data_IF_271439568938
#
_entry.id   IF_271439568938
#
_cell.length_a   1.000
_cell.length_b   1.000
_cell.length_c   1.000
_cell.angle_alpha   90.00
_cell.angle_beta   90.00
_cell.angle_gamma   90.00
#
_symmetry.space_group_name_H-M   'P 1'
#
loop_
_entity.id
_entity.type
_entity.pdbx_description
1 polymer ?
#
# COMPACT_ATOMS: atom_id res chain seq x y z
N UNK A 1 -2.65 -17.21 4.44
CA UNK A 1 -3.57 -16.72 4.02
C UNK A 1 -3.13 -15.50 3.03
N UNK A 2 -2.95 -15.50 2.05
CA UNK A 2 -2.49 -13.99 1.16
C UNK A 2 -3.50 -12.76 1.36
N UNK A 3 -2.46 -12.04 1.30
CA UNK A 3 -3.39 -10.56 1.32
C UNK A 3 -3.71 -9.95 0.03
N UNK A 4 -4.43 -9.75 -0.55
CA UNK A 4 -4.55 -9.49 -2.10
C UNK A 4 -5.63 -8.16 -1.77
N UNK A 5 -6.16 -7.38 -1.04
CA UNK A 5 -7.23 -6.41 -0.54
C UNK A 5 -7.14 -5.59 0.44
N UNK A 6 -7.33 -4.49 0.09
CA UNK A 6 -8.21 -3.37 1.39
C UNK A 6 -8.93 -2.88 1.67
N UNK A 7 -9.90 -3.23 2.12
CA UNK A 7 -11.11 -2.73 2.70
C UNK A 7 -11.22 -1.47 3.75
N UNK A 8 -11.43 -0.03 2.91
CA UNK A 8 -11.35 1.00 3.88
C UNK A 8 -13.12 1.41 4.42
N UNK A 9 -13.17 1.50 5.90
CA UNK A 9 -14.46 1.60 6.51
C UNK A 9 -14.25 3.01 6.73
N UNK A 10 -15.29 3.72 7.38
CA UNK A 10 -15.39 5.00 7.89
C UNK A 10 -16.10 4.77 9.00
N UNK A 11 -15.24 5.19 10.61
CA UNK A 11 -15.98 5.36 12.30
C UNK A 11 -17.28 6.40 11.73
N UNK A 12 -18.32 6.13 12.55
CA UNK A 12 -19.93 7.50 12.24
C UNK A 12 -19.36 8.56 13.67
N UNK A 13 -18.11 9.11 13.47
CA UNK A 13 -17.69 10.30 14.27
C UNK A 13 -16.36 10.53 14.19
N UNK A 14 -16.57 11.47 15.05
CA UNK A 14 -14.63 12.04 15.29
C UNK A 14 -13.93 11.91 16.45
N UNK A 15 -13.20 10.48 16.25
CA UNK A 15 -12.96 9.96 17.34
C UNK A 15 -11.47 10.16 17.85
N UNK A 16 -10.89 9.72 18.13
CA UNK A 16 -9.49 8.71 18.21
C UNK A 16 -9.00 7.58 18.48
N UNK A 17 -8.19 6.98 17.77
CA UNK A 17 -7.75 5.57 17.53
C UNK A 17 -8.08 4.51 18.29
N UNK A 18 -7.68 5.02 19.56
CA UNK A 18 -7.92 4.60 20.82
C UNK A 18 -9.25 4.32 21.36
N UNK A 19 -10.37 5.28 21.12
CA UNK A 19 -11.95 5.07 20.99
C UNK A 19 -12.43 4.79 20.22
N UNK A 20 -11.98 4.42 18.84
CA UNK A 20 -11.96 3.39 18.02
C UNK A 20 -11.78 1.99 18.46
N UNK A 21 -10.45 1.76 18.51
CA UNK A 21 -9.77 0.35 19.03
C UNK A 21 -11.04 -0.13 20.13
N UNK A 22 -11.18 0.90 21.51
CA UNK A 22 -12.12 0.48 22.15
C UNK A 22 -13.87 -0.20 21.95
N UNK A 23 -14.04 0.25 20.78
CA UNK A 23 -15.48 -0.03 20.13
C UNK A 23 -15.65 -1.45 19.65
N UNK A 24 -14.29 -2.19 19.43
CA UNK A 24 -13.98 -3.51 18.73
C UNK A 24 -13.42 -4.66 20.22
N UNK A 25 -13.23 -3.71 21.27
CA UNK A 25 -13.15 -4.72 22.52
C UNK A 25 -14.27 -5.84 22.97
N UNK A 26 -15.57 -5.30 22.52
CA UNK A 26 -16.52 -6.18 23.65
C UNK A 26 -16.51 -7.61 22.22
N UNK A 27 -16.60 -8.30 22.42
CA UNK A 27 -16.75 -9.92 21.82
C UNK A 27 -18.32 -10.05 21.34
N UNK A 28 -19.42 -9.30 22.24
CA UNK A 28 -20.49 -9.60 21.61
C UNK A 28 -20.92 -8.95 20.54
N UNK A 29 -19.67 -7.62 20.18
CA UNK A 29 -20.14 -6.69 19.14
C UNK A 29 -20.00 -7.68 17.22
N UNK A 30 -19.24 -8.82 17.46
CA UNK A 30 -19.21 -9.78 16.49
C UNK A 30 -18.36 -8.98 15.01
N UNK A 31 -17.86 -7.95 15.30
CA UNK A 31 -17.07 -7.09 14.53
C UNK A 31 -15.64 -6.64 14.77
N UNK A 32 -14.50 -6.54 13.94
CA UNK A 32 -13.24 -5.93 14.25
C UNK A 32 -13.12 -5.68 12.93
N UNK A 33 -11.38 -4.91 13.18
CA UNK A 33 -10.79 -4.37 11.89
C UNK A 33 -9.20 -4.77 12.40
N UNK A 34 -8.33 -4.71 11.47
CA UNK A 34 -7.12 -4.53 11.45
C UNK A 34 -6.40 -3.26 11.86
N UNK A 35 -6.93 -2.14 11.20
CA UNK A 35 -6.42 -0.67 12.25
C UNK A 35 -7.59 0.17 12.20
N UNK A 36 -7.40 1.19 13.27
CA UNK A 36 -8.22 2.04 13.43
C UNK A 36 -7.00 3.22 13.31
N UNK A 37 -7.35 4.60 12.57
CA UNK A 37 -7.00 5.77 12.04
C UNK A 37 -7.90 6.69 13.22
N UNK A 38 -7.22 7.38 13.76
CA UNK A 38 -7.95 8.69 14.71
C UNK A 38 -8.24 10.00 13.68
N UNK A 39 -8.75 10.75 13.99
CA UNK A 39 -8.91 12.59 13.65
C UNK A 39 -8.09 13.09 13.39
N UNK A 40 -6.74 12.59 14.56
CA UNK A 40 -5.63 12.95 14.48
C UNK A 40 -4.59 12.35 13.69
N UNK A 41 -4.87 11.46 13.49
CA UNK A 41 -3.98 10.47 12.11
C UNK A 41 -2.80 9.74 12.86
N UNK A 42 -3.47 9.75 14.07
CA UNK A 42 -3.20 8.33 15.24
C UNK A 42 -2.99 6.73 14.80
N UNK A 43 -2.55 6.13 15.22
CA UNK A 43 -3.31 4.52 14.29
C UNK A 43 -2.92 3.76 15.65
N UNK A 44 -3.94 2.58 15.57
CA UNK A 44 -3.52 1.64 16.58
C UNK A 44 -3.99 0.52 15.33
N UNK A 45 -3.35 -0.58 15.59
CA UNK A 45 -3.82 -1.85 15.45
C UNK A 45 -4.26 -2.57 16.37
N UNK A 46 -5.44 -2.98 15.77
CA UNK A 46 -6.31 -4.11 16.71
C UNK A 46 -6.36 -5.40 16.40
N UNK A 47 -6.46 -5.52 15.03
CA UNK A 47 -6.47 -7.29 14.63
C UNK A 47 -5.24 -7.55 14.37
N UNK A 48 -4.28 -8.53 14.27
CA UNK A 48 -2.83 -8.83 13.51
C UNK A 48 -3.16 -9.08 12.17
N UNK A 49 -2.33 -8.93 11.19
CA UNK A 49 -2.51 -9.04 9.81
C UNK A 49 -2.76 -10.42 9.41
N UNK A 50 -2.07 -11.17 10.22
CA UNK A 50 -1.76 -12.66 9.93
C UNK A 50 -3.32 -13.30 10.69
N UNK A 51 -4.30 -12.45 11.00
CA UNK A 51 -5.73 -12.51 11.87
C UNK A 51 -6.55 -12.41 10.53
N UNK A 52 -7.64 -12.77 10.49
CA UNK A 52 -8.92 -12.63 9.37
C UNK A 52 -9.70 -11.17 10.44
N UNK A 53 -9.91 -9.98 10.34
CA UNK A 53 -10.80 -9.44 10.84
C UNK A 53 -12.35 -9.92 10.27
N UNK A 54 -13.11 -9.28 11.07
CA UNK A 54 -14.76 -9.64 11.01
C UNK A 54 -15.21 -8.26 10.61
N UNK A 55 -15.42 -7.61 9.32
CA UNK A 55 -15.77 -6.65 8.44
C UNK A 55 -17.08 -7.00 7.52
N UNK A 56 -17.06 -7.53 7.04
CA UNK A 56 -17.39 -7.64 5.48
C UNK A 56 -19.30 -8.61 5.61
N UNK A 57 -19.17 -9.50 6.65
CA UNK A 57 -19.72 -10.38 6.99
C UNK A 57 -19.81 -11.32 5.97
N UNK A 58 -18.57 -11.92 5.64
CA UNK A 58 -18.21 -12.55 4.36
C UNK A 58 -16.77 -13.25 4.65
N UNK A 59 -16.26 -14.32 5.11
CA UNK A 59 -15.58 -15.32 5.73
C UNK A 59 -14.04 -15.06 4.23
N UNK A 60 -15.10 -15.39 3.11
CA UNK A 60 -13.71 -15.18 2.04
C UNK A 60 -13.17 -14.11 1.62
N UNK A 61 -13.93 -12.77 1.70
CA UNK A 61 -13.73 -11.01 1.43
C UNK A 61 -12.48 -10.95 2.70
N UNK A 62 -12.94 -11.19 3.82
CA UNK A 62 -12.33 -10.85 5.06
C UNK A 62 -10.87 -11.72 5.37
N UNK A 63 -10.50 -12.95 4.92
CA UNK A 63 -9.63 -13.63 4.98
C UNK A 63 -8.52 -13.04 3.63
N UNK A 64 -8.98 -11.99 2.40
CA UNK A 64 -8.21 -11.34 1.79
C UNK A 64 -7.36 -10.35 1.69
N UNK A 65 -8.24 -9.61 2.69
CA UNK A 65 -8.09 -8.27 3.35
C UNK A 65 -7.84 -7.41 4.65
N UNK A 66 -7.00 -6.36 4.60
CA UNK A 66 -6.30 -6.11 5.49
C UNK A 66 -8.08 -4.81 5.48
N UNK A 67 -8.14 -4.70 7.17
CA UNK A 67 -9.54 -3.30 7.01
C UNK A 67 -8.83 -2.51 8.32
N UNK A 68 -9.33 -1.37 7.38
CA UNK A 68 -9.00 -0.17 7.77
C UNK A 68 -10.11 0.35 8.31
N UNK A 69 -10.13 1.12 9.88
CA UNK A 69 -11.29 2.19 9.95
C UNK A 69 -10.53 3.19 10.19
N UNK A 70 -11.55 4.25 9.42
CA UNK A 70 -11.04 5.71 9.52
C UNK A 70 -12.06 6.62 10.25
N UNK A 71 -11.66 7.53 11.13
CA UNK A 71 -11.90 8.59 11.90
C UNK A 71 -12.35 9.64 11.09
N UNK A 72 -13.32 10.38 11.02
CA UNK A 72 -14.08 11.63 9.80
C UNK A 72 -13.65 12.96 10.97
N UNK A 73 -13.52 14.05 10.37
CA UNK A 73 -13.81 15.01 10.99
C UNK A 73 -15.16 16.43 10.74
N UNK A 74 -15.96 15.69 10.26
CA UNK A 74 -17.40 16.51 10.27
C UNK A 74 -18.77 15.31 9.86
N UNK A 75 -19.77 15.37 10.29
CA UNK A 75 -21.18 14.21 10.30
C UNK A 75 -21.70 14.42 8.69
N UNK A 76 -22.59 14.03 9.11
CA UNK A 76 -23.85 14.48 7.90
C UNK A 76 -23.65 15.73 7.36
N UNK A 77 -24.31 15.98 5.62
CA UNK A 77 -24.08 14.43 4.78
C UNK A 77 -22.66 14.43 4.21
N UNK A 78 -21.93 14.95 4.60
CA UNK A 78 -20.58 15.07 3.73
C UNK A 78 -20.00 13.60 4.30
N UNK A 79 -19.56 13.44 5.89
CA UNK A 79 -18.52 12.61 6.49
C UNK A 79 -17.21 12.38 6.06
N UNK A 80 -16.61 13.75 5.93
CA UNK A 80 -15.23 14.15 5.63
C UNK A 80 -14.34 13.82 6.25
N UNK A 81 -13.30 13.28 5.96
CA UNK A 81 -12.24 12.70 6.56
C UNK A 81 -11.15 13.77 6.62
N UNK A 82 -10.76 14.29 7.90
CA UNK A 82 -9.38 15.51 8.15
C UNK A 82 -8.04 15.05 7.39
N UNK A 83 -7.66 16.40 6.66
CA UNK A 83 -6.38 16.04 6.28
C UNK A 83 -5.04 14.63 6.94
N UNK A 84 -4.91 15.03 8.44
CA UNK A 84 -4.17 14.36 9.10
C UNK A 84 -4.81 12.77 9.05
N UNK A 85 -5.77 12.75 9.34
CA UNK A 85 -6.26 11.07 8.90
C UNK A 85 -6.04 10.75 7.96
N UNK A 86 -6.81 11.47 6.66
CA UNK A 86 -5.91 11.40 5.34
C UNK A 86 -4.69 10.98 4.95
N UNK A 87 -3.84 11.67 5.39
CA UNK A 87 -2.27 11.45 5.08
C UNK A 87 -1.92 10.09 5.71
N UNK A 88 -2.70 10.03 7.11
CA UNK A 88 -2.45 8.66 7.69
C UNK A 88 -2.84 7.63 6.77
N UNK A 89 -3.80 7.30 6.82
CA UNK A 89 -4.59 6.26 5.67
C UNK A 89 -3.54 6.16 3.99
N UNK A 90 -3.43 7.00 4.00
CA UNK A 90 -2.37 6.99 2.85
C UNK A 90 -1.39 6.10 2.72
N UNK A 91 -0.58 6.59 3.39
CA UNK A 91 0.72 6.16 4.21
C UNK A 91 0.59 4.33 4.72
N UNK A 92 -0.57 4.20 5.56
CA UNK A 92 -0.49 2.69 6.02
C UNK A 92 -0.91 1.94 4.51
N UNK A 93 -2.01 2.38 4.26
CA UNK A 93 -2.25 1.65 2.75
C UNK A 93 -0.99 1.44 1.77
N UNK A 94 -0.02 2.71 1.03
CA UNK A 94 0.47 2.30 0.72
C UNK A 94 2.04 1.14 1.20
N UNK A 95 2.27 1.41 2.65
CA UNK A 95 2.93 0.54 3.57
C UNK A 95 2.10 -1.17 2.90
N UNK A 96 1.27 -1.24 3.82
CA UNK A 96 0.27 -2.43 3.24
C UNK A 96 0.79 -2.68 1.97
N UNK A 97 0.31 -2.02 0.93
CA UNK A 97 0.56 -2.40 -0.70
C UNK A 97 1.73 -3.03 -0.96
N UNK A 98 2.99 -2.28 -0.05
CA UNK A 98 4.45 -2.69 -0.41
C UNK A 98 4.60 -3.82 0.58
N UNK A 99 3.98 -4.32 1.30
CA UNK A 99 4.40 -5.62 2.14
C UNK A 99 3.74 -6.74 1.32
N UNK A 100 2.65 -6.84 1.25
CA UNK A 100 1.64 -7.52 0.34
C UNK A 100 1.62 -7.58 -0.98
N UNK A 101 1.94 -7.14 -1.72
CA UNK A 101 2.52 -6.87 -3.48
C UNK A 101 1.52 -6.44 -3.58
N UNK A 102 0.48 -5.74 -2.88
CA UNK A 102 -0.66 -5.12 -3.92
C UNK A 102 -0.51 -4.04 -4.65
N UNK A 103 -1.21 -3.76 -5.79
CA UNK A 103 -1.13 -2.92 -6.41
C UNK A 103 -2.55 -2.09 -6.34
N UNK A 104 -2.63 -1.35 -6.12
CA UNK A 104 -3.78 -0.10 -5.28
C UNK A 104 -4.71 -0.24 -6.87
N UNK A 105 -5.97 -0.23 -7.08
CA UNK A 105 -6.75 -0.02 -8.17
C UNK A 105 -8.29 0.05 -7.20
N UNK A 106 -9.28 0.69 -7.93
CA UNK A 106 -10.50 0.32 -7.39
C UNK A 106 -11.72 0.60 -9.17
N UNK A 107 -12.22 -0.93 -9.34
CA UNK A 107 -13.35 -0.37 -10.13
C UNK A 107 -14.48 -1.12 -10.11
N UNK A 108 -15.16 -0.37 -9.05
CA UNK A 108 -16.38 -0.69 -8.46
C UNK A 108 -16.91 -1.84 -8.09
N UNK A 109 -15.75 -3.07 -8.02
CA UNK A 109 -16.60 -4.45 -8.08
C UNK A 109 -15.32 -4.78 -7.11
N UNK A 110 -15.99 -6.53 -6.67
CA UNK A 110 -15.54 -7.17 -5.50
C UNK A 110 -14.15 -7.56 -5.67
N UNK A 111 -13.52 -7.78 -6.95
CA UNK A 111 -12.32 -8.04 -7.57
C UNK A 111 -11.53 -7.34 -7.49
N UNK A 112 -11.34 -5.81 -7.27
CA UNK A 112 -10.60 -4.74 -6.72
C UNK A 112 -9.55 -4.80 -5.59
N UNK A 113 -8.52 -4.52 -5.42
CA UNK A 113 -7.95 -4.28 -4.76
C UNK A 113 -7.96 -3.37 -3.82
N UNK A 114 -8.62 -2.59 -3.81
CA UNK A 114 -9.48 -1.74 -3.19
C UNK A 114 -10.97 -1.30 -2.87
N UNK A 115 -11.34 -2.11 -1.72
CA UNK A 115 -12.91 -2.09 -1.56
C UNK A 115 -13.64 -1.48 -0.18
N UNK A 116 -14.89 -1.32 -0.75
CA UNK A 116 -15.45 -0.58 0.53
C UNK A 116 -16.76 -1.77 1.14
N UNK A 117 -17.04 -1.25 2.66
CA UNK A 117 -17.70 -2.66 3.17
C UNK A 117 -19.45 -2.47 2.07
N UNK A 118 -19.43 -1.67 1.69
CA UNK A 118 -21.16 -1.62 0.58
C UNK A 118 -21.38 -2.69 -0.66
N UNK A 119 -20.09 -3.01 -0.79
CA UNK A 119 -20.07 -3.81 -2.11
C UNK A 119 -20.32 -5.39 -1.52
N UNK A 120 -20.31 -5.96 -0.08
CA UNK A 120 -20.57 -6.72 0.76
C UNK A 120 -22.10 -7.46 1.53
N UNK A 121 -22.23 -6.24 2.26
CA UNK A 121 -23.30 -5.86 2.75
C UNK A 121 -24.23 -4.56 2.92
N UNK A 122 -25.44 -4.76 3.12
CA UNK A 122 -26.28 -3.66 2.91
C UNK A 122 -26.13 -2.29 3.89
N UNK A 123 -24.88 -1.74 3.40
CA UNK A 123 -24.33 -0.43 4.72
C UNK A 123 -23.67 0.67 3.51
N UNK A 124 -24.22 1.72 3.87
CA UNK A 124 -23.71 3.37 3.68
C UNK A 124 -22.28 3.37 3.72
N UNK A 125 -21.37 2.94 4.62
CA UNK A 125 -20.09 2.63 4.83
C UNK A 125 -19.44 2.38 3.68
N UNK A 126 -18.16 3.00 3.18
CA UNK A 126 -17.47 3.89 4.22
C UNK A 126 -18.00 5.55 3.58
N UNK A 127 -19.21 5.85 3.26
CA UNK A 127 -19.65 6.77 3.28
C UNK A 127 -19.29 7.85 1.72
N UNK A 128 -20.15 8.68 1.54
CA UNK A 128 -19.94 9.54 0.41
C UNK A 128 -18.60 10.29 0.36
N UNK A 129 -17.88 10.85 0.67
CA UNK A 129 -16.68 11.37 0.78
C UNK A 129 -15.57 10.38 0.54
N UNK A 130 -15.74 9.36 1.18
CA UNK A 130 -14.49 8.25 0.58
C UNK A 130 -14.71 7.58 -0.65
N UNK A 131 -15.81 7.38 -1.19
CA UNK A 131 -16.88 6.73 -2.14
C UNK A 131 -16.27 7.51 -3.69
N UNK A 132 -16.32 8.83 -3.12
CA UNK A 132 -16.46 10.39 -4.01
C UNK A 132 -14.63 10.17 -4.75
N UNK A 133 -14.00 10.14 -3.18
CA UNK A 133 -12.40 10.71 -3.65
C UNK A 133 -11.26 9.12 -3.57
N UNK A 134 -11.90 8.16 -4.36
CA UNK A 134 -11.34 6.94 -3.63
C UNK A 134 -10.24 7.35 -5.10
N UNK A 135 -10.57 7.46 -6.41
CA UNK A 135 -9.16 7.90 -7.58
C UNK A 135 -8.46 8.43 -6.93
N UNK A 136 -8.64 9.42 -6.47
CA UNK A 136 -7.61 10.24 -5.52
C UNK A 136 -6.46 10.21 -4.68
N UNK A 137 -7.45 9.14 -3.81
CA UNK A 137 -6.41 8.10 -2.59
C UNK A 137 -5.78 7.33 -3.42
N UNK A 138 -6.35 6.47 -4.08
CA UNK A 138 -5.02 5.38 -5.06
C UNK A 138 -4.19 6.29 -5.94
N UNK A 139 -4.62 7.79 -6.16
CA UNK A 139 -3.33 8.35 -6.80
C UNK A 139 -2.27 8.85 -5.79
N UNK A 140 -2.94 9.45 -4.34
CA UNK A 140 -1.93 9.82 -3.30
C UNK A 140 -0.96 8.21 -3.02
N UNK A 141 -1.66 7.33 -2.70
CA UNK A 141 -1.01 6.06 -2.26
C UNK A 141 0.20 5.31 -3.17
N UNK A 142 -0.22 5.72 -4.58
CA UNK A 142 0.59 5.50 -5.89
C UNK A 142 1.64 5.87 -5.70
N UNK A 143 1.79 7.70 -5.68
CA UNK A 143 2.65 8.83 -5.16
C UNK A 143 3.61 8.27 -3.89
N UNK A 144 2.84 7.75 -2.95
CA UNK A 144 3.77 7.37 -1.74
C UNK A 144 4.57 5.69 -1.71
N UNK A 145 3.92 5.60 -2.87
CA UNK A 145 4.89 3.89 -3.29
C UNK A 145 6.06 4.37 -4.14
N UNK A 146 5.66 5.31 -5.19
CA UNK A 146 6.89 5.99 -6.37
C UNK A 146 7.86 6.86 -4.96
N UNK A 147 7.29 7.68 -4.59
CA UNK A 147 8.45 8.79 -3.65
C UNK A 147 9.39 8.16 -2.79
N UNK A 148 8.77 7.33 -1.98
CA UNK A 148 9.97 6.06 -1.24
C UNK A 148 10.86 5.36 -1.86
N UNK A 149 10.90 5.77 -3.18
CA UNK A 149 11.55 5.44 -3.88
C UNK A 149 12.62 6.51 -4.61
N UNK A 150 12.42 7.49 -4.20
CA UNK A 150 13.55 8.88 -4.06
C UNK A 150 14.70 8.53 -3.41
N UNK A 151 15.90 8.26 -4.19
CA UNK A 151 16.86 8.90 -3.28
C UNK A 151 16.38 10.43 -2.90
N UNK A 152 17.36 10.20 -1.43
CA UNK A 152 17.62 11.56 -1.07
C UNK A 152 18.64 12.49 -2.19
N UNK A 153 18.33 14.00 -1.94
CA UNK A 153 18.41 14.66 -3.23
C UNK A 153 20.25 14.32 -3.61
N UNK A 154 20.33 14.68 -5.07
CA UNK A 154 21.93 14.49 -5.42
C UNK A 154 22.54 15.10 -5.21
N UNK A 155 23.27 14.41 -4.36
CA UNK A 155 25.24 15.03 -4.55
C UNK A 155 25.54 15.76 -5.92
N UNK A 156 26.07 16.94 -6.35
CA UNK A 156 26.40 17.65 -7.60
C UNK A 156 27.32 16.03 -8.49
N UNK A 157 26.79 16.23 -9.70
CA UNK A 157 27.60 15.29 -10.55
C UNK A 157 28.97 15.37 -10.65
N UNK A 158 29.39 14.08 -10.36
CA UNK A 158 30.90 14.14 -10.61
C UNK A 158 31.01 13.34 -11.90
N UNK A 159 32.09 14.15 -12.84
CA UNK A 159 32.13 13.53 -14.29
C UNK A 159 32.00 11.81 -14.50
N UNK A 160 31.19 11.50 -15.43
CA UNK A 160 31.12 10.09 -16.08
C UNK A 160 32.16 9.99 -16.68
N UNK A 161 32.92 8.64 -16.18
CA UNK A 161 33.67 7.68 -17.01
C UNK A 161 32.94 6.66 -17.83
N UNK A 162 32.91 6.07 -18.48
CA UNK A 162 32.50 5.51 -19.48
C UNK A 162 32.66 3.91 -18.89
N UNK A 163 31.37 3.36 -19.43
CA UNK A 163 31.36 1.82 -19.11
C UNK A 163 31.94 0.65 -19.15
N UNK A 164 32.62 0.23 -17.91
CA UNK A 164 33.25 -1.06 -17.38
C UNK A 164 32.12 -2.44 -18.10
N UNK A 165 32.72 -3.45 -19.00
CA UNK A 165 32.08 -4.61 -19.02
C UNK A 165 32.51 -5.35 -17.87
N UNK A 166 31.22 -5.14 -16.71
CA UNK A 166 31.30 -6.31 -16.02
C UNK A 166 30.46 -6.55 -15.53
N UNK A 167 29.37 -7.22 -15.86
CA UNK A 167 28.07 -8.28 -14.85
C UNK A 167 28.62 -8.50 -13.34
N UNK A 168 27.37 -8.09 -12.86
CA UNK A 168 27.94 -8.81 -11.21
C UNK A 168 26.22 -9.37 -11.14
N UNK A 169 26.31 -10.02 -9.61
CA UNK A 169 25.18 -10.49 -9.25
C UNK A 169 24.67 -9.85 -8.10
N UNK A 170 23.36 -9.68 -8.14
CA UNK A 170 22.77 -8.99 -6.72
C UNK A 170 21.73 -9.96 -6.06
N UNK A 171 21.94 -9.97 -5.09
CA UNK A 171 20.16 -10.74 -4.11
C UNK A 171 19.55 -9.54 -3.98
N UNK A 172 18.14 -10.19 -4.50
CA UNK A 172 16.81 -9.58 -3.77
C UNK A 172 17.00 -9.50 -2.61
N UNK A 173 16.57 -8.98 -1.80
CA UNK A 173 16.33 -8.45 -0.70
C UNK A 173 14.60 -8.44 0.21
N UNK A 174 13.96 -7.62 -0.89
CA UNK A 174 12.66 -7.34 -0.43
C UNK A 174 11.68 -8.95 -0.75
N UNK A 175 10.57 -8.25 -0.13
CA UNK A 175 9.18 -9.51 -0.71
C UNK A 175 8.94 -9.16 -1.90
N UNK A 176 9.24 -8.26 -2.79
CA UNK A 176 8.62 -7.92 -4.21
C UNK A 176 8.96 -6.66 -4.71
N UNK A 177 10.36 -7.09 -6.11
CA UNK A 177 10.61 -5.58 -6.69
C UNK A 177 10.29 -5.65 -8.09
N UNK A 178 9.91 -4.27 -8.18
CA UNK A 178 9.20 -4.18 -9.82
C UNK A 178 10.17 -3.78 -10.43
N UNK A 179 10.23 -4.75 -12.05
CA UNK A 179 10.43 -4.65 -13.21
C UNK A 179 10.43 -3.31 -13.95
N UNK A 180 11.01 -2.52 -14.37
CA UNK A 180 10.83 -1.27 -15.14
C UNK A 180 11.56 -1.49 -16.32
N UNK A 181 10.15 -0.96 -17.64
CA UNK A 181 11.14 -1.06 -18.58
C UNK A 181 12.41 -0.15 -18.76
N UNK A 182 12.29 0.70 -18.42
CA UNK A 182 13.58 1.67 -18.26
C UNK A 182 14.47 2.28 -16.32
N UNK A 183 15.35 2.88 -16.61
CA UNK A 183 15.73 3.38 -15.02
C UNK A 183 15.41 4.40 -14.83
N UNK A 184 13.76 4.49 -14.25
CA UNK A 184 12.76 5.48 -13.95
C UNK A 184 11.99 5.09 -13.00
N UNK A 185 11.37 5.44 -12.01
CA UNK A 185 10.37 5.86 -10.96
C UNK A 185 9.22 5.55 -11.57
N UNK A 186 9.09 6.55 -12.76
CA UNK A 186 8.11 6.97 -13.63
C UNK A 186 7.72 5.97 -14.71
N UNK A 187 9.24 5.14 -15.26
CA UNK A 187 8.49 3.79 -16.69
C UNK A 187 7.72 2.84 -16.40
N UNK A 188 6.59 2.35 -16.79
CA UNK A 188 6.11 1.20 -17.02
C UNK A 188 6.88 0.26 -16.34
N UNK A 189 6.01 -0.47 -15.14
CA UNK A 189 6.41 -2.02 -14.85
C UNK A 189 6.02 -2.84 -15.29
N UNK A 190 6.81 -3.44 -15.81
CA UNK A 190 6.66 -4.87 -17.03
C UNK A 190 7.07 -6.31 -16.19
N UNK A 191 7.44 -5.91 -15.07
CA UNK A 191 7.64 -7.31 -14.30
C UNK A 191 7.67 -7.36 -12.90
N UNK A 192 7.84 -8.38 -12.12
CA UNK A 192 7.74 -8.39 -10.82
C UNK A 192 8.73 -9.72 -10.22
N UNK A 193 9.69 -9.24 -9.27
CA UNK A 193 10.50 -10.50 -8.19
C UNK A 193 10.01 -10.88 -6.93
N UNK A 194 9.16 -11.62 -7.00
CA UNK A 194 8.95 -11.85 -5.63
C UNK A 194 9.59 -13.15 -4.64
N UNK A 195 10.23 -13.59 -5.61
CA UNK A 195 11.32 -14.63 -4.61
C UNK A 195 13.13 -13.57 -4.01
N UNK A 196 13.36 -14.25 -3.39
CA UNK A 196 14.77 -13.22 -2.52
C UNK A 196 16.00 -14.34 -3.67
N UNK A 197 15.73 -14.17 -4.79
CA UNK A 197 16.98 -15.39 -5.91
C UNK A 197 17.99 -14.06 -5.91
N UNK A 198 19.22 -14.92 -6.52
CA UNK A 198 20.09 -13.90 -7.16
C UNK A 198 20.35 -13.51 -8.98
N UNK A 199 20.40 -12.32 -8.61
CA UNK A 199 20.37 -11.94 -10.42
C UNK A 199 21.77 -11.02 -11.23
N UNK A 200 21.67 -11.39 -12.06
CA UNK A 200 22.40 -10.47 -12.91
C UNK A 200 22.34 -9.57 -13.64
N UNK A 201 23.05 -8.40 -13.24
CA UNK A 201 23.35 -6.92 -13.81
C UNK A 201 24.45 -7.17 -14.95
N UNK A 202 23.67 -6.39 -16.08
CA UNK A 202 24.64 -6.69 -16.93
C UNK A 202 25.19 -4.57 -17.49
N UNK A 203 24.72 -3.73 -16.74
CA UNK A 203 24.25 -2.66 -16.83
C UNK A 203 23.70 -1.64 -15.60
N UNK A 204 24.38 -0.85 -15.30
CA UNK A 204 23.95 0.31 -13.99
C UNK A 204 23.92 1.85 -14.66
N UNK A 205 22.85 2.01 -14.12
CA UNK A 205 22.26 3.52 -14.68
C UNK A 205 21.69 4.19 -12.99
N UNK A 206 23.04 4.70 -11.88
CA UNK A 206 22.53 5.13 -11.00
C UNK A 206 22.64 4.00 -9.87
N UNK A 207 21.12 4.26 -8.99
CA UNK A 207 20.48 3.25 -8.66
C UNK A 207 19.97 2.03 -9.21
N UNK A 208 19.87 1.80 -10.53
CA UNK A 208 19.05 1.18 -11.00
C UNK A 208 20.73 0.01 -12.08
N UNK A 209 19.58 -1.64 -12.07
CA UNK A 209 20.48 -2.58 -12.39
C UNK A 209 19.40 -2.96 -13.46
N UNK A 210 19.99 -3.08 -14.67
CA UNK A 210 19.39 -4.10 -15.73
C UNK A 210 19.84 -5.09 -15.65
N UNK A 211 18.73 -6.09 -15.59
CA UNK A 211 18.79 -7.66 -15.29
C UNK A 211 18.77 -8.50 -16.77
N UNK A 212 20.34 -8.95 -16.66
CA UNK A 212 20.83 -10.12 -17.70
C UNK A 212 19.67 -10.67 -18.75
N UNK A 213 18.52 -11.06 -18.10
CA UNK A 213 17.46 -11.51 -18.46
C UNK A 213 16.90 -10.45 -19.71
N UNK A 214 17.21 -9.21 -19.92
CA UNK A 214 16.79 -8.63 -21.18
C UNK A 214 15.10 -7.93 -20.33
N UNK A 215 14.80 -8.05 -19.28
CA UNK A 215 13.14 -8.08 -18.26
C UNK A 215 13.28 -6.69 -18.49
N UNK A 216 14.03 -5.91 -17.99
CA UNK A 216 14.28 -4.84 -17.85
C UNK A 216 15.15 -3.77 -16.69
N UNK A 217 14.53 -3.53 -15.46
CA UNK A 217 15.45 -2.49 -15.04
C UNK A 217 14.74 -2.64 -13.73
N UNK A 218 15.69 -3.15 -12.28
CA UNK A 218 15.31 -3.22 -11.26
C UNK A 218 16.47 -2.25 -10.31
N UNK A 219 15.57 -1.77 -8.93
CA UNK A 219 16.19 -0.95 -8.22
C UNK A 219 17.08 -1.51 -7.10
N UNK A 220 18.44 -1.12 -7.51
CA UNK A 220 19.40 -1.64 -6.74
C UNK A 220 19.27 -2.00 -5.09
N UNK A 221 18.95 -0.73 -4.71
CA UNK A 221 19.11 -0.54 -3.10
C UNK A 221 17.78 -1.24 -2.37
N UNK A 222 16.84 -2.30 -3.20
CA UNK A 222 16.46 -3.31 -2.79
C UNK A 222 17.62 -4.84 -2.74
N UNK A 223 18.57 -4.40 -2.91
CA UNK A 223 19.05 -6.17 -3.16
C UNK A 223 20.70 -5.91 -2.51
N UNK A 224 21.44 -6.80 -2.34
CA UNK A 224 22.66 -6.84 -1.75
C UNK A 224 23.83 -7.49 -2.80
N UNK A 225 25.13 -7.01 -3.42
CA UNK A 225 25.81 -8.06 -3.62
C UNK A 225 26.32 -9.05 -3.17
N UNK A 226 26.62 -9.87 -4.61
CA UNK A 226 27.13 -11.47 -4.05
C UNK A 226 28.29 -11.61 -4.60
#
# INVERSE_FOLDING_TARGET
QKITKITIHHAAGVLSAETLAKIFLPTRRCASCNYCIGNEGDIIGVVPEEKRAWTSGSRWYDEQAITIEVSKCSGKPNWEIGEKAMKSLILLCADICRRHCIVPYFNGNKDASMTFPCMFQATECPGPYIKKNINEIIKRINNELCMEQKPEEPMKPEPVKPASDTSYKVKVTCNCLNIRKEPSTKSAVVGTITDKGVYTIVEKQGKWGKLKSGKGWIYLSYTKAV
#
